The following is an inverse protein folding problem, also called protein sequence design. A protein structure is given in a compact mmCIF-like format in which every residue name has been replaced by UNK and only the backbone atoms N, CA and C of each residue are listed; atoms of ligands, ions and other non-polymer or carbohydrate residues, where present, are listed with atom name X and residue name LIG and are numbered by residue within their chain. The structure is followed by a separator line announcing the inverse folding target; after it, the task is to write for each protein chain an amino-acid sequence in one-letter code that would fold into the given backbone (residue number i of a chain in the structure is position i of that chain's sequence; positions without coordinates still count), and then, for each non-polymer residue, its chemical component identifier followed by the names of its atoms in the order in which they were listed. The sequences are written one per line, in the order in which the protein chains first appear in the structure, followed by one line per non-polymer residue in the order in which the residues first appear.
data_IF_360511190165
#
_entry.id   IF_360511190165
#
_cell.length_a   1.000
_cell.length_b   1.000
_cell.length_c   1.000
_cell.angle_alpha   90.00
_cell.angle_beta   90.00
_cell.angle_gamma   90.00
#
_symmetry.space_group_name_H-M   'P 1'
#
loop_
_entity.id
_entity.type
_entity.pdbx_description
1 polymer ?
#
# COMPACT_ATOMS: atom_id res chain seq x y z
N UNK A 1 -5.09 -8.21 9.68
CA UNK A 1 -4.82 -9.52 9.63
C UNK A 1 -3.48 -10.30 10.17
N UNK A 2 -2.72 -10.13 9.61
CA UNK A 2 -1.50 -11.07 10.01
C UNK A 2 -0.85 -9.98 11.22
N UNK A 3 -0.54 -8.34 11.15
CA UNK A 3 0.16 -7.68 12.10
C UNK A 3 -0.99 -7.69 13.18
N UNK A 4 -1.92 -8.21 13.30
CA UNK A 4 -2.96 -8.15 14.25
C UNK A 4 -2.87 -9.54 15.28
N UNK A 5 -2.36 -10.71 14.42
CA UNK A 5 -1.87 -11.96 15.22
C UNK A 5 -0.88 -11.93 15.49
N UNK A 6 0.47 -11.71 14.61
CA UNK A 6 1.93 -12.03 14.84
C UNK A 6 2.62 -11.07 15.24
N UNK A 7 2.27 -9.26 15.37
CA UNK A 7 3.03 -8.85 15.62
C UNK A 7 3.55 -8.26 17.30
N UNK A 8 4.69 -7.56 17.31
CA UNK A 8 5.16 -7.70 18.93
C UNK A 8 4.42 -6.40 19.50
N UNK A 9 3.14 -6.16 19.25
CA UNK A 9 2.02 -5.20 19.75
C UNK A 9 2.32 -3.81 19.71
N UNK A 10 1.71 -3.11 20.68
CA UNK A 10 1.57 -1.70 20.40
C UNK A 10 2.84 -0.73 20.88
N UNK A 11 3.89 -1.31 21.73
CA UNK A 11 4.63 -0.63 21.71
C UNK A 11 5.92 -0.66 21.47
N UNK A 12 5.46 -1.53 19.94
CA UNK A 12 6.40 -1.60 18.97
C UNK A 12 5.67 -1.05 17.65
N UNK A 13 4.48 -0.58 17.42
CA UNK A 13 4.51 0.21 16.48
C UNK A 13 3.82 -1.01 15.34
N UNK A 14 3.35 -2.45 16.12
CA UNK A 14 2.72 -3.61 15.36
C UNK A 14 3.39 -3.86 14.24
N UNK A 15 5.28 -3.68 14.47
CA UNK A 15 5.91 -4.36 13.66
C UNK A 15 6.00 -5.77 13.31
N UNK A 16 6.30 -5.99 11.96
CA UNK A 16 5.56 -7.48 11.96
C UNK A 16 7.00 -8.07 11.03
N UNK A 17 8.15 -8.52 11.79
CA UNK A 17 9.73 -9.00 11.13
C UNK A 17 9.05 -10.01 10.41
N UNK A 18 8.49 -10.94 10.39
CA UNK A 18 7.93 -12.17 9.64
C UNK A 18 6.46 -11.96 9.09
N UNK A 19 6.23 -11.98 7.60
CA UNK A 19 5.04 -12.49 7.54
C UNK A 19 4.69 -13.54 7.62
N UNK A 20 3.82 -14.29 8.16
CA UNK A 20 3.42 -15.06 8.56
C UNK A 20 2.16 -16.25 7.14
N UNK A 21 1.40 -14.58 6.95
CA UNK A 21 -0.32 -14.88 6.29
C UNK A 21 -0.19 -14.16 4.70
N UNK A 22 0.37 -15.22 3.53
CA UNK A 22 -0.42 -14.42 2.13
C UNK A 22 -1.47 -13.69 2.29
N UNK A 23 -0.55 -12.25 1.83
CA UNK A 23 -1.12 -11.45 0.71
C UNK A 23 -1.00 -11.02 -0.39
N UNK A 24 -2.53 -11.23 -1.33
CA UNK A 24 -3.05 -11.86 -2.34
C UNK A 24 -2.11 -10.64 -3.34
N UNK A 25 -2.25 -9.62 -3.08
CA UNK A 25 -2.23 -8.16 -3.71
C UNK A 25 -0.18 -8.20 -3.79
N UNK A 26 0.33 -8.48 -2.88
CA UNK A 26 1.60 -8.64 -2.40
C UNK A 26 2.12 -9.84 -4.07
N UNK A 27 1.31 -11.41 -4.02
CA UNK A 27 1.64 -12.33 -4.27
C UNK A 27 1.95 -11.91 -6.16
N UNK A 28 1.02 -11.32 -6.29
CA UNK A 28 0.12 -10.34 -7.52
C UNK A 28 1.45 -9.77 -7.97
N UNK A 29 1.83 -8.82 -7.42
CA UNK A 29 2.93 -7.88 -7.41
C UNK A 29 4.16 -8.78 -7.86
N UNK A 30 4.87 -9.33 -6.97
CA UNK A 30 5.91 -10.09 -6.87
C UNK A 30 5.83 -11.10 -8.01
N UNK A 31 4.25 -11.79 -8.57
CA UNK A 31 4.57 -12.25 -9.73
C UNK A 31 4.38 -11.59 -10.99
N UNK A 32 3.84 -10.80 -11.27
CA UNK A 32 4.14 -9.34 -12.29
C UNK A 32 5.46 -9.00 -12.77
N UNK A 33 6.51 -9.23 -11.45
CA UNK A 33 7.95 -8.71 -11.82
C UNK A 33 8.78 -10.04 -12.59
N UNK A 34 8.40 -11.36 -13.20
CA UNK A 34 8.40 -12.15 -13.87
C UNK A 34 8.71 -11.50 -15.90
N UNK A 35 7.41 -10.96 -15.30
CA UNK A 35 7.68 -10.60 -17.23
C UNK A 35 7.66 -8.91 -17.50
N UNK A 36 8.73 -8.34 -17.65
CA UNK A 36 8.90 -7.10 -17.93
C UNK A 36 8.09 -6.51 -18.77
N UNK A 37 7.67 -5.01 -18.65
CA UNK A 37 7.35 -4.64 -17.81
C UNK A 37 6.08 -4.45 -17.14
N UNK A 38 5.52 -5.46 -16.79
CA UNK A 38 3.60 -5.79 -16.16
C UNK A 38 3.66 -4.94 -14.98
N UNK A 39 4.48 -4.96 -13.97
CA UNK A 39 5.57 -5.07 -12.83
C UNK A 39 5.01 -3.59 -12.53
N UNK A 40 5.64 -2.58 -13.61
CA UNK A 40 5.30 -0.94 -13.56
C UNK A 40 3.84 -0.60 -13.69
N UNK A 41 3.06 -1.35 -14.94
CA UNK A 41 2.07 -0.89 -15.70
C UNK A 41 1.01 -1.26 -14.02
N UNK A 42 1.05 -2.37 -13.21
CA UNK A 42 0.16 -2.83 -12.54
C UNK A 42 0.58 -2.07 -11.60
N UNK A 43 1.95 -1.62 -10.83
CA UNK A 43 1.78 -0.72 -9.52
C UNK A 43 1.27 0.77 -9.94
N UNK A 44 2.02 1.23 -10.95
CA UNK A 44 1.18 2.67 -11.78
C UNK A 44 -0.47 2.47 -11.66
N UNK A 45 -0.91 1.30 -12.07
CA UNK A 45 -2.66 1.32 -12.07
C UNK A 45 -2.83 1.68 -10.61
N UNK A 46 -2.43 0.74 -9.13
CA UNK A 46 -2.89 0.80 -8.10
C UNK A 46 -2.76 2.32 -7.46
N UNK A 47 -1.66 2.35 -8.12
CA UNK A 47 -1.38 4.29 -7.48
C UNK A 47 -2.40 5.18 -8.18
N UNK A 48 -2.24 4.86 -9.40
CA UNK A 48 -3.57 6.18 -9.92
C UNK A 48 -4.68 5.62 -9.09
N UNK A 49 -5.54 4.49 -9.23
CA UNK A 49 -6.46 4.47 -8.50
C UNK A 49 -6.95 4.96 -6.98
N UNK A 50 -6.00 4.56 -6.31
CA UNK A 50 -5.68 5.42 -5.19
C UNK A 50 -5.98 6.76 -5.11
N UNK A 51 -5.14 7.55 -5.98
CA UNK A 51 -5.56 9.08 -6.46
C UNK A 51 -6.70 9.12 -6.64
N UNK A 52 -7.08 8.80 -7.77
CA UNK A 52 -8.33 8.47 -8.69
C UNK A 52 -10.00 9.16 -7.58
N UNK A 53 -9.11 7.54 -6.57
CA UNK A 53 -10.89 7.18 -5.64
C UNK A 53 -10.57 8.09 -4.72
N UNK A 54 -9.51 8.57 -4.33
CA UNK A 54 -9.45 9.82 -3.00
C UNK A 54 -9.86 11.04 -3.56
N UNK A 55 -9.15 11.30 -5.16
CA UNK A 55 -9.85 12.88 -5.51
C UNK A 55 -11.37 12.63 -6.03
N UNK A 56 -12.05 11.16 -5.80
CA UNK A 56 -13.62 11.38 -6.06
C UNK A 56 -14.08 11.38 -4.84
N UNK A 57 -13.85 10.83 -3.40
CA UNK A 57 -13.56 10.89 -2.17
C UNK A 57 -14.29 12.57 -2.26
N UNK A 58 -12.98 13.14 -2.13
CA UNK A 58 -13.09 14.95 -1.72
C UNK A 58 -14.17 15.47 -2.49
N UNK A 59 -14.22 15.06 -4.06
CA UNK A 59 -15.52 15.88 -4.82
C UNK A 59 -16.53 15.77 -4.16
N UNK A 60 -16.81 14.40 -3.80
CA UNK A 60 -18.67 13.67 -2.72
C UNK A 60 -18.61 14.46 -2.05
N UNK A 61 -17.39 14.72 -1.18
CA UNK A 61 -17.89 15.03 0.26
C UNK A 61 -17.60 16.27 0.90
N UNK A 62 -17.08 16.94 -0.48
CA UNK A 62 -16.84 18.58 -0.26
C UNK A 62 -15.60 18.74 1.09
N UNK A 63 -14.67 19.75 1.37
CA UNK A 63 -13.67 20.48 2.49
C UNK A 63 -14.71 20.51 3.27
N UNK A 64 -14.61 19.68 4.34
CA UNK A 64 -15.24 19.79 5.33
C UNK A 64 -13.64 19.61 6.16
N UNK A 65 -14.12 20.55 7.55
CA UNK A 65 -12.91 21.46 8.38
C UNK A 65 -13.59 20.85 9.59
N UNK A 66 -13.32 19.61 10.53
CA UNK A 66 -13.93 19.35 11.67
C UNK A 66 -15.24 19.50 11.96
N UNK A 67 -16.38 19.41 10.83
CA UNK A 67 -17.78 19.09 10.62
C UNK A 67 -18.37 20.54 10.08
N UNK A 68 -17.52 21.73 10.07
CA UNK A 68 -17.88 22.60 9.21
C UNK A 68 -17.56 22.85 7.76
N UNK A 69 -18.93 22.76 7.06
CA UNK A 69 -18.05 22.80 5.23
C UNK A 69 -17.60 24.19 4.65
N UNK A 70 -16.40 23.82 4.52
CA UNK A 70 -15.49 25.01 4.31
C UNK A 70 -16.12 25.79 3.12
N UNK A 71 -15.33 24.73 2.18
CA UNK A 71 -15.49 24.84 0.53
C UNK A 71 -16.04 23.65 0.14
N UNK A 72 -17.30 24.40 -0.85
CA UNK A 72 -18.12 23.41 -1.76
C UNK A 72 -17.18 22.86 -2.92
N UNK A 73 -16.76 21.94 -3.59
CA UNK A 73 -15.24 21.90 -4.46
C UNK A 73 -16.66 21.09 -5.76
N UNK A 74 -16.88 22.41 -6.48
CA UNK A 74 -17.57 22.64 -7.34
C UNK A 74 -16.49 22.49 -9.08
N UNK A 75 -17.11 21.68 -9.93
CA UNK A 75 -15.85 21.50 -11.34
C UNK A 75 -16.19 22.79 -11.62
N UNK A 76 -15.03 23.10 -12.18
CA UNK A 76 -15.24 24.74 -13.34
C UNK A 76 -15.67 26.21 -12.10
N UNK A 77 -15.69 25.66 -11.40
CA UNK A 77 -16.37 26.99 -10.41
C UNK A 77 -15.75 26.45 -8.69
N UNK A 78 -14.94 26.38 -8.67
CA UNK A 78 -14.09 26.14 -7.63
C UNK A 78 -13.08 27.72 -7.15
N UNK A 79 -13.57 28.15 -6.17
CA UNK A 79 -12.46 29.51 -5.66
C UNK A 79 -11.21 28.87 -5.53
N UNK A 80 -10.22 29.78 -6.01
CA UNK A 80 -8.68 29.39 -5.84
C UNK A 80 -8.17 29.29 -4.49
N UNK A 81 -8.61 29.89 -3.50
CA UNK A 81 -7.93 29.47 -2.04
C UNK A 81 -8.58 27.89 -2.19
N UNK A 82 -9.92 27.63 -2.06
CA UNK A 82 -10.21 26.10 -2.44
C UNK A 82 -9.29 25.22 -3.17
N UNK A 83 -8.59 25.27 -4.32
CA UNK A 83 -8.20 24.84 -4.68
C UNK A 83 -6.38 24.14 -4.27
N UNK A 84 -6.05 25.53 -3.98
CA UNK A 84 -5.01 25.23 -2.65
C UNK A 84 -4.87 24.41 -1.85
N UNK A 85 -5.58 24.23 -0.68
CA UNK A 85 -6.11 23.37 -0.27
C UNK A 85 -6.63 22.04 -0.81
N UNK A 86 -7.19 21.68 -1.87
CA UNK A 86 -7.23 20.96 -2.52
C UNK A 86 -5.57 20.23 -2.83
N UNK A 87 -5.12 20.86 -3.30
CA UNK A 87 -3.32 20.10 -3.19
C UNK A 87 -3.15 20.12 -2.24
N UNK A 88 -3.18 20.77 -1.55
CA UNK A 88 -2.22 20.35 0.02
C UNK A 88 -2.76 19.02 0.41
N UNK A 89 -4.43 18.49 0.36
CA UNK A 89 -5.09 17.58 0.80
C UNK A 89 -3.84 16.36 0.03
N UNK A 90 -4.43 16.90 -1.48
CA UNK A 90 -3.62 15.58 -2.48
C UNK A 90 -2.51 15.35 -2.27
N UNK A 91 -1.32 16.34 -1.69
CA UNK A 91 0.12 15.91 -1.60
C UNK A 91 0.07 15.54 0.00
N UNK A 92 -0.99 15.51 0.48
CA UNK A 92 -0.46 14.53 2.26
C UNK A 92 -1.55 13.41 1.66
N UNK A 93 -2.22 13.11 1.08
CA UNK A 93 -2.95 11.73 0.39
C UNK A 93 -1.43 11.25 -0.06
N UNK A 94 -1.16 11.80 -1.14
CA UNK A 94 -0.25 11.04 -1.87
C UNK A 94 0.97 10.68 -0.99
N UNK A 95 1.26 11.46 0.31
CA UNK A 95 2.58 10.94 1.27
C UNK A 95 1.72 10.07 2.20
N UNK A 96 0.41 9.77 2.14
CA UNK A 96 -0.29 8.60 2.99
C UNK A 96 0.11 7.47 2.27
N UNK A 97 -0.29 7.70 0.77
CA UNK A 97 -0.76 6.13 -0.15
C UNK A 97 1.17 5.58 -0.20
N UNK A 98 2.28 6.27 -0.02
CA UNK A 98 3.22 5.94 0.07
C UNK A 98 4.07 4.99 1.17
N UNK A 99 3.21 5.21 2.24
CA UNK A 99 3.18 4.54 3.64
C UNK A 99 2.15 3.01 3.50
N UNK A 100 1.58 3.41 2.87
CA UNK A 100 0.17 2.93 2.93
C UNK A 100 0.67 1.46 1.54
N UNK A 101 1.26 1.55 1.14
CA UNK A 101 1.70 0.28 0.22
C UNK A 101 2.99 -0.34 0.62
N UNK A 102 3.50 -0.06 2.00
CA UNK A 102 4.13 -1.21 2.49
C UNK A 102 3.63 -2.10 2.76
N UNK A 103 1.83 -1.80 3.37
CA UNK A 103 0.78 -2.58 3.76
C UNK A 103 0.81 -3.55 2.87
N UNK A 104 0.55 -3.15 1.43
CA UNK A 104 0.04 -3.60 0.23
C UNK A 104 0.17 -4.46 -0.10
N UNK A 105 1.83 -3.97 -0.52
CA UNK A 105 2.61 -5.14 -1.15
C UNK A 105 4.25 -5.29 -0.42
N UNK A 106 4.09 -5.55 0.90
CA UNK A 106 5.69 -5.44 1.26
C UNK A 106 6.99 -6.13 0.55
N UNK A 107 6.89 -7.18 -0.29
CA UNK A 107 7.72 -7.46 -0.38
C UNK A 107 8.35 -6.64 -1.88
N UNK A 108 7.17 -6.75 -2.26
CA UNK A 108 7.78 -5.64 -4.12
C UNK A 108 8.22 -4.51 -2.95
N UNK A 109 7.61 -4.03 -2.34
CA UNK A 109 7.84 -2.28 -1.83
C UNK A 109 9.28 -1.99 -1.19
N UNK A 110 9.35 -3.30 -0.55
CA UNK A 110 10.90 -3.47 0.19
C UNK A 110 11.80 -4.03 -0.37
N UNK A 111 11.45 -4.92 -1.28
CA UNK A 111 13.04 -5.71 -1.96
C UNK A 111 13.11 -5.18 -3.29
N UNK A 112 12.07 -4.96 -4.20
CA UNK A 112 11.96 -5.21 -5.71
C UNK A 112 12.59 -6.53 -6.16
N UNK A 113 12.95 -5.98 -7.37
CA UNK A 113 13.64 -7.31 -7.94
C UNK A 113 15.05 -7.25 -7.79
N UNK A 114 15.04 -8.15 -6.91
CA UNK A 114 16.49 -8.57 -6.84
C UNK A 114 16.93 -10.05 -7.41
N UNK A 115 18.23 -10.31 -7.70
CA UNK A 115 18.70 -11.74 -8.12
C UNK A 115 19.93 -11.68 -7.23
N UNK A 116 20.20 -12.70 -6.99
CA UNK A 116 21.16 -13.42 -6.20
C UNK A 116 21.98 -14.28 -6.84
N UNK A 117 23.24 -14.58 -6.63
CA UNK A 117 23.93 -15.97 -7.33
C UNK A 117 24.30 -16.65 -6.18
N UNK A 118 23.87 -17.63 -5.59
CA UNK A 118 23.71 -18.74 -4.68
C UNK A 118 24.68 -19.49 -5.07
N UNK A 119 26.08 -19.50 -4.44
CA UNK A 119 27.44 -20.47 -4.71
C UNK A 119 26.84 -21.87 -3.35
N UNK A 120 26.68 -23.18 -4.03
CA UNK A 120 26.29 -24.23 -3.31
C UNK A 120 27.39 -25.25 -3.48
N UNK A 121 28.39 -25.02 -2.28
CA UNK A 121 29.12 -26.07 -2.18
C UNK A 121 29.04 -27.44 -1.58
N UNK A 122 28.38 -28.64 -2.55
CA UNK A 122 28.08 -29.47 -2.13
C UNK A 122 29.52 -30.35 -1.73
N UNK A 123 29.76 -30.73 -0.58
CA UNK A 123 30.68 -31.96 -0.74
C UNK A 123 30.47 -33.36 -0.98
N UNK A 124 30.52 -33.98 -2.20
CA UNK A 124 30.41 -35.46 -1.98
C UNK A 124 31.21 -35.89 -1.28
N UNK A 125 30.82 -36.97 -0.25
CA UNK A 125 31.79 -38.43 0.17
C UNK A 125 31.44 -39.45 -0.61
N UNK A 126 32.23 -39.50 -1.62
CA UNK A 126 32.02 -40.87 -2.44
C UNK A 126 32.88 -41.62 -1.98
N UNK A 127 32.35 -42.63 -1.01
CA UNK A 127 32.86 -43.75 -0.32
C UNK A 127 33.32 -45.10 -1.12
N UNK A 128 34.45 -44.48 -1.61
CA UNK A 128 35.59 -45.46 -2.19
C UNK A 128 36.64 -44.70 -2.57
N UNK A 129 37.52 -44.96 -1.85
CA UNK A 129 39.48 -44.39 -2.54
C UNK A 129 39.28 -43.46 -3.10
N UNK A 130 39.08 -42.49 -3.21
CA UNK A 130 40.05 -41.04 -4.15
C UNK A 130 39.27 -39.74 -4.40
N UNK A 131 39.75 -38.85 -4.67
CA UNK A 131 39.46 -37.78 -3.99
C UNK A 131 38.37 -37.08 -4.18
N UNK A 132 38.25 -36.35 -2.54
CA UNK A 132 36.81 -35.55 -2.69
C UNK A 132 37.20 -33.73 -3.75
N UNK A 133 36.71 -33.79 -4.51
CA UNK A 133 35.90 -32.82 -5.74
C UNK A 133 35.08 -31.85 -5.24
N UNK A 134 35.60 -30.82 -4.68
CA UNK A 134 34.35 -30.02 -4.22
C UNK A 134 33.87 -29.28 -5.43
N UNK A 135 32.15 -29.37 -6.06
CA UNK A 135 31.97 -29.07 -6.82
C UNK A 135 30.93 -28.05 -6.40
N UNK A 136 31.48 -26.54 -7.20
CA UNK A 136 30.93 -25.53 -7.10
C UNK A 136 29.52 -25.36 -8.10
N UNK A 137 28.75 -25.38 -7.67
CA UNK A 137 27.41 -24.74 -8.51
C UNK A 137 26.99 -23.39 -8.08
N UNK A 138 26.91 -22.34 -9.29
CA UNK A 138 26.56 -21.31 -9.19
C UNK A 138 25.30 -21.28 -9.80
N UNK A 139 24.14 -21.38 -8.65
CA UNK A 139 22.54 -21.05 -9.12
C UNK A 139 22.38 -19.27 -8.97
N UNK A 140 21.87 -18.91 -9.99
CA UNK A 140 21.68 -17.67 -10.00
C UNK A 140 20.18 -17.78 -9.14
N UNK A 141 19.41 -17.39 -7.61
CA UNK A 141 18.52 -17.61 -8.02
C UNK A 141 17.82 -16.27 -7.68
N UNK A 142 16.73 -15.98 -8.33
CA UNK A 142 15.60 -15.08 -8.42
C UNK A 142 14.80 -15.37 -7.66
N UNK A 143 14.84 -14.72 -6.21
CA UNK A 143 13.63 -15.04 -5.14
C UNK A 143 12.69 -14.42 -5.72
N UNK A 144 11.40 -14.67 -5.87
CA UNK A 144 9.99 -14.67 -5.86
C UNK A 144 9.30 -13.87 -4.15
N UNK A 145 10.92 -13.78 -3.51
CA UNK A 145 9.77 -13.51 -1.73
C UNK A 145 10.91 -13.93 -0.52
N UNK A 146 11.84 -12.79 -0.34
CA UNK A 146 12.71 -12.58 0.79
C UNK A 146 12.07 -12.60 1.81
N UNK A 147 12.31 -14.16 2.43
CA UNK A 147 12.10 -14.54 3.73
C UNK A 147 13.33 -14.82 4.79
N UNK A 148 14.66 -14.58 3.88
CA UNK A 148 15.70 -14.26 4.99
C UNK A 148 16.53 -13.46 4.82
N UNK A 149 17.15 -12.51 5.59
CA UNK A 149 17.71 -11.21 5.64
C UNK A 149 19.24 -11.36 5.14
N UNK A 150 19.90 -12.83 4.98
CA UNK A 150 21.23 -13.10 4.68
C UNK A 150 21.22 -12.57 3.04
N UNK A 151 20.54 -12.76 2.35
CA UNK A 151 20.36 -12.63 1.04
C UNK A 151 19.24 -11.59 0.51
N UNK A 152 18.92 -10.70 1.12
CA UNK A 152 17.81 -9.85 0.74
C UNK A 152 17.91 -8.33 1.21
N UNK A 153 18.61 -7.34 0.46
CA UNK A 153 18.81 -6.18 1.45
C UNK A 153 17.13 -5.23 1.08
N UNK A 154 16.91 -4.88 2.00
CA UNK A 154 16.02 -3.50 2.09
C UNK A 154 16.29 -2.53 1.40
N UNK A 155 15.43 -1.62 1.07
CA UNK A 155 15.31 -0.19 0.05
C UNK A 155 15.43 1.24 1.34
N UNK A 156 16.11 1.81 1.21
CA UNK A 156 16.34 3.29 2.11
C UNK A 156 15.22 3.13 2.85
N UNK A 157 13.94 3.18 2.20
CA UNK A 157 12.57 4.08 2.86
C UNK A 157 12.11 2.93 3.76
N UNK A 158 12.20 1.62 3.35
CA UNK A 158 12.00 0.60 4.46
C UNK A 158 12.36 0.45 5.28
N UNK A 159 13.96 0.87 5.06
CA UNK A 159 14.53 0.46 6.55
C UNK A 159 14.26 1.96 7.81
N UNK A 160 14.67 2.73 6.81
CA UNK A 160 13.87 4.37 7.59
C UNK A 160 12.50 4.14 8.11
N UNK A 161 11.54 3.70 7.48
CA UNK A 161 10.11 3.45 7.72
C UNK A 161 10.13 2.49 8.88
N UNK A 162 10.58 1.42 8.88
CA UNK A 162 10.31 0.59 10.03
C UNK A 162 11.45 0.51 11.00
N UNK A 163 12.19 1.38 11.20
CA UNK A 163 13.19 2.07 12.34
C UNK A 163 12.37 3.19 12.80
N UNK A 164 11.53 3.88 12.64
CA UNK A 164 10.64 5.15 12.83
C UNK A 164 9.30 4.69 13.28
N UNK A 165 8.82 3.55 12.61
CA UNK A 165 7.18 2.82 13.55
C UNK A 165 7.96 2.34 14.71
N UNK A 166 9.20 1.70 14.60
CA UNK A 166 9.75 0.99 15.76
C UNK A 166 9.97 1.76 17.15
N UNK A 167 10.70 2.58 17.02
CA UNK A 167 10.91 3.46 17.60
C UNK A 167 10.29 4.98 18.22
N UNK A 168 9.37 5.35 17.31
CA UNK A 168 8.18 6.25 17.48
C UNK A 168 6.74 5.59 17.90
N UNK A 169 6.40 4.49 18.78
CA UNK A 169 5.68 3.25 19.18
C UNK A 169 3.97 4.15 18.75
N UNK A 170 3.67 5.13 19.19
CA UNK A 170 2.83 5.99 18.86
C UNK A 170 2.07 5.76 17.15
N UNK A 171 3.10 6.66 16.39
CA UNK A 171 2.58 6.70 15.21
C UNK A 171 2.37 5.62 14.63
N UNK A 172 2.95 5.00 14.49
CA UNK A 172 2.67 3.23 14.14
C UNK A 172 1.55 2.50 14.45
N UNK A 173 0.65 2.94 15.93
CA UNK A 173 -0.48 2.51 16.28
C UNK A 173 -1.24 2.93 15.72
N UNK A 174 -1.53 4.61 15.87
CA UNK A 174 -2.13 5.51 14.71
C UNK A 174 -2.52 5.00 13.48
N UNK A 175 -1.43 5.00 13.05
CA UNK A 175 -1.47 4.04 12.10
C UNK A 175 -2.32 2.55 10.86
N UNK A 176 -1.68 1.83 12.31
CA UNK A 176 -2.27 0.47 12.22
C UNK A 176 -4.01 0.66 12.21
N UNK A 177 -4.68 1.71 13.89
CA UNK A 177 -5.77 1.42 13.55
C UNK A 177 -6.35 2.05 12.83
N UNK A 178 -5.99 3.29 12.22
CA UNK A 178 -6.03 4.22 10.96
C UNK A 178 -6.81 3.67 9.83
N UNK A 179 -5.65 2.22 9.55
CA UNK A 179 -5.71 0.98 8.92
C UNK A 179 -7.03 0.45 8.96
N UNK A 180 -7.05 -0.02 10.02
CA UNK A 180 -8.54 -0.94 10.54
C UNK A 180 -9.68 0.59 10.32
N UNK A 181 -9.79 1.37 10.31
CA UNK A 181 -10.78 2.18 10.50
C UNK A 181 -11.25 2.97 9.10
N UNK A 182 -10.13 2.93 7.85
CA UNK A 182 -10.55 2.87 6.69
C UNK A 182 -10.73 1.52 6.12
N UNK A 183 -10.61 0.38 6.24
CA UNK A 183 -11.30 -0.99 5.86
C UNK A 183 -12.54 -0.81 6.69
N UNK A 184 -13.08 -0.58 7.59
CA UNK A 184 -14.56 -0.28 8.03
C UNK A 184 -15.32 0.55 7.34
N UNK A 185 -14.99 1.69 7.04
CA UNK A 185 -15.41 2.70 6.34
C UNK A 185 -16.10 2.27 4.67
N UNK A 186 -14.42 1.75 4.30
CA UNK A 186 -14.83 0.97 2.86
C UNK A 186 -16.00 -0.11 3.07
N UNK A 187 -15.56 -0.80 3.57
CA UNK A 187 -16.86 -1.90 3.64
C UNK A 187 -18.13 -1.22 3.99
N UNK A 188 -18.20 -0.61 5.25
CA UNK A 188 -19.84 0.42 5.19
C UNK A 188 -20.26 1.03 4.05
N UNK A 189 -18.77 1.29 3.51
CA UNK A 189 -19.38 2.20 1.97
C UNK A 189 -19.76 1.31 0.86
N UNK A 190 -19.32 -0.11 0.72
CA UNK A 190 -19.88 -0.72 0.25
C UNK A 190 -20.97 -1.49 0.11
N UNK A 191 -21.63 -1.77 1.49
CA UNK A 191 -22.81 -2.27 1.42
C UNK A 191 -23.49 -1.34 1.38
N UNK A 192 -23.36 0.12 1.96
CA UNK A 192 -24.39 1.31 1.36
C UNK A 192 -24.76 1.63 0.26
N UNK A 193 -23.67 0.99 -0.82
CA UNK A 193 -23.27 0.69 -2.32
C UNK A 193 -24.46 0.06 -2.98
N UNK A 194 -24.53 -0.79 -2.22
CA UNK A 194 -25.12 -2.52 -2.11
C UNK A 194 -26.55 -1.77 -2.26
N UNK A 195 -27.02 -2.00 -0.85
CA UNK A 195 -28.24 -1.46 -0.25
C UNK A 195 -28.91 -0.48 -0.97
N UNK A 196 -28.38 0.29 -1.17
CA UNK A 196 -28.66 1.69 -1.86
C UNK A 196 -29.16 1.77 -3.54
N UNK A 197 -30.45 1.37 -3.60
CA UNK A 197 -30.76 1.86 -4.96
C UNK A 197 -29.84 3.24 -5.69
N UNK A 198 -28.94 3.01 -7.38
CA UNK A 198 -29.18 4.02 -7.96
C UNK A 198 -29.82 5.67 -7.37
N UNK A 199 -29.33 6.20 -6.91
CA UNK A 199 -29.50 7.78 -7.60
C UNK A 199 -29.77 7.60 -9.04
N UNK A 200 -31.32 8.58 -9.46
CA UNK A 200 -31.39 8.66 -11.12
C UNK A 200 -30.85 9.97 -11.76
N UNK A 201 -30.06 9.78 -12.64
CA UNK A 201 -29.68 10.51 -13.09
C UNK A 201 -30.35 12.53 -13.18
N UNK A 202 -31.54 12.36 -12.60
CA UNK A 202 -32.93 13.35 -12.35
C UNK A 202 -32.46 13.73 -10.84
N UNK A 203 -32.34 12.96 -10.03
CA UNK A 203 -31.81 13.66 -8.58
C UNK A 203 -30.22 14.52 -8.28
N UNK A 204 -29.41 13.88 -9.62
CA UNK A 204 -28.45 15.02 -9.54
C UNK A 204 -28.86 16.41 -9.78
N UNK A 205 -29.27 16.27 -10.82
CA UNK A 205 -29.70 17.82 -11.61
C UNK A 205 -30.97 18.52 -10.29
N UNK A 206 -31.73 17.94 -9.98
CA UNK A 206 -32.01 18.52 -8.96
C UNK A 206 -31.67 19.16 -7.49
N UNK A 207 -30.74 17.85 -6.87
CA UNK A 207 -29.70 18.61 -6.22
C UNK A 207 -28.81 20.37 -6.37
N UNK A 208 -28.58 19.85 -7.96
CA UNK A 208 -28.01 21.04 -8.65
C UNK A 208 -28.67 22.55 -8.69
N UNK A 209 -29.91 22.26 -9.06
CA UNK A 209 -30.49 23.70 -9.54
C UNK A 209 -31.51 24.36 -7.89
N UNK A 210 -31.76 23.40 -6.74
CA UNK A 210 -32.23 23.80 -5.72
C UNK A 210 -30.99 24.68 -5.43
N UNK A 211 -29.52 24.42 -5.45
CA UNK A 211 -28.81 25.21 -4.40
C UNK A 211 -28.05 26.18 -5.56
N UNK A 212 -28.45 26.63 -6.53
CA UNK A 212 -28.45 27.91 -7.74
C UNK A 212 -29.35 28.88 -7.37
N UNK A 213 -30.19 28.71 -6.63
CA UNK A 213 -31.57 29.36 -6.65
C UNK A 213 -31.79 30.42 -5.12
N UNK A 214 -30.89 30.17 -4.86
CA UNK A 214 -30.04 30.93 -3.26
C UNK A 214 -29.23 31.57 -2.89
N UNK A 215 -28.46 31.98 -4.54
CA UNK A 215 -28.18 33.44 -4.59
C UNK A 215 -28.40 34.46 -4.91
#
# INVERSE_FOLDING_TARGET
LDKALHSNGYQYGYSLPTPQLPNPINIIMVYAQRVFPLDYCLFLLVVLYFVYSSMAGIRRVGIRCCWIKLFKVRPRRTLPQALLFMCVMLMLIVLSLNVMLFSLAPQYVMYGSQNYRVTLITNWLISTTRPTYNLRIELVKSTTSCSSSDHCTMTRIAVFLNRFFYKVWFFGACYYWGTWLFLVVFMTGLIYSIVRKRKTVVDEEYDSSDDSDEE
#
